data_IF_446169990839
#
_entry.id   IF_446169990839
#
_cell.length_a   1.000
_cell.length_b   1.000
_cell.length_c   1.000
_cell.angle_alpha   90.00
_cell.angle_beta   90.00
_cell.angle_gamma   90.00
#
_symmetry.space_group_name_H-M   'P 1'
#
loop_
_entity.id
_entity.type
_entity.pdbx_description
1 polymer ?
#
# COMPACT_ATOMS: atom_id res chain seq x y z
N UNK A 1 -11.70 4.32 -6.76
CA UNK A 1 -12.14 3.92 -5.04
C UNK A 1 -12.40 4.93 -4.70
N UNK A 2 -13.52 5.48 -3.76
CA UNK A 2 -13.31 6.69 -3.45
C UNK A 2 -13.91 6.66 -2.39
N UNK A 3 -12.77 7.52 -0.84
CA UNK A 3 -12.96 6.98 0.50
C UNK A 3 -13.45 8.24 1.13
N UNK A 4 -14.25 7.88 1.84
CA UNK A 4 -15.77 9.58 2.32
C UNK A 4 -15.56 9.04 3.51
N UNK A 5 -15.87 10.24 4.26
CA UNK A 5 -16.18 10.53 6.25
C UNK A 5 -17.49 9.90 6.58
N UNK A 6 -17.71 9.22 7.48
CA UNK A 6 -18.84 8.62 7.78
C UNK A 6 -19.72 9.88 8.17
N UNK A 7 -21.32 10.04 8.04
CA UNK A 7 -22.35 10.77 8.33
C UNK A 7 -21.65 11.64 9.53
N UNK A 8 -21.66 10.98 11.19
CA UNK A 8 -21.25 11.45 12.56
C UNK A 8 -19.71 11.97 11.82
N UNK A 9 -18.95 12.19 11.03
CA UNK A 9 -17.38 12.31 10.96
C UNK A 9 -17.93 13.93 10.46
N UNK A 10 -18.98 14.35 9.59
CA UNK A 10 -19.20 15.21 8.86
C UNK A 10 -19.66 16.74 9.67
N UNK A 11 -19.60 16.38 10.70
CA UNK A 11 -19.92 17.44 12.07
C UNK A 11 -18.70 17.84 12.53
N UNK A 12 -18.39 19.34 12.65
CA UNK A 12 -17.34 19.84 13.20
C UNK A 12 -17.94 19.69 15.00
N UNK A 13 -17.21 19.28 15.60
CA UNK A 13 -17.35 19.22 17.23
C UNK A 13 -16.94 20.26 17.81
N UNK A 14 -16.02 21.35 17.29
CA UNK A 14 -15.57 22.53 17.83
C UNK A 14 -17.01 23.78 17.77
N UNK A 15 -17.68 23.87 16.25
CA UNK A 15 -18.70 24.83 15.84
C UNK A 15 -19.94 24.22 15.75
N UNK A 16 -20.26 22.87 15.96
CA UNK A 16 -21.15 22.49 15.86
C UNK A 16 -22.26 22.05 14.19
N UNK A 17 -20.89 23.21 13.16
CA UNK A 17 -21.28 23.35 11.64
C UNK A 17 -21.17 21.89 10.98
N UNK A 18 -21.84 21.47 9.81
CA UNK A 18 -21.48 21.03 9.09
C UNK A 18 -20.66 21.60 8.01
N UNK A 19 -19.41 20.03 7.68
CA UNK A 19 -18.25 20.17 7.54
C UNK A 19 -18.78 20.49 5.74
N UNK A 20 -17.75 20.62 5.03
CA UNK A 20 -18.00 21.16 3.45
C UNK A 20 -16.80 20.94 2.78
N UNK A 21 -17.28 19.99 1.68
CA UNK A 21 -16.19 19.08 0.60
C UNK A 21 -15.72 20.57 0.19
N UNK A 22 -14.24 20.54 0.40
CA UNK A 22 -12.80 21.96 0.07
C UNK A 22 -11.90 21.25 -1.47
N UNK A 23 -11.50 19.94 -1.05
CA UNK A 23 -10.70 19.21 -1.97
C UNK A 23 -10.46 18.03 -2.32
N UNK A 24 -10.50 17.26 -3.09
CA UNK A 24 -9.92 15.87 -3.74
C UNK A 24 -8.65 15.51 -3.15
N UNK A 25 -8.01 14.67 -2.46
CA UNK A 25 -6.36 14.35 -2.48
C UNK A 25 -6.91 12.87 -2.70
N UNK A 26 -6.58 12.84 -3.97
CA UNK A 26 -6.35 11.55 -5.00
C UNK A 26 -4.71 10.96 -5.10
N UNK A 27 -4.65 9.95 -4.96
CA UNK A 27 -3.57 9.21 -5.32
C UNK A 27 -3.39 7.91 -5.64
N UNK A 28 -2.87 7.75 -6.54
CA UNK A 28 -2.59 6.20 -7.16
C UNK A 28 -1.64 4.84 -6.53
N UNK A 29 -2.62 3.81 -6.63
CA UNK A 29 -1.38 2.63 -6.22
C UNK A 29 -1.69 1.39 -7.71
N UNK A 30 -0.70 0.71 -7.57
CA UNK A 30 -0.36 -0.40 -8.77
C UNK A 30 -0.85 -1.65 -8.05
N UNK A 31 -2.35 -2.50 -8.83
CA UNK A 31 -2.63 -4.11 -8.02
C UNK A 31 -2.48 -4.92 -9.00
N UNK A 32 -1.56 -6.00 -9.08
CA UNK A 32 -0.82 -7.11 -9.96
C UNK A 32 -2.15 -8.02 -9.70
N UNK A 33 -3.01 -8.39 -10.84
CA UNK A 33 -3.60 -9.55 -11.30
C UNK A 33 -2.83 -10.33 -12.01
N UNK A 34 -2.44 -11.58 -11.79
CA UNK A 34 -1.45 -12.70 -12.75
C UNK A 34 -2.23 -12.62 -13.72
N UNK A 35 -0.91 -12.05 -15.06
CA UNK A 35 -1.42 -11.82 -16.57
C UNK A 35 -2.20 -10.48 -16.85
N UNK A 36 -2.55 -9.47 -15.67
CA UNK A 36 -2.53 -8.18 -16.16
C UNK A 36 -2.51 -7.15 -14.57
N UNK A 37 -2.06 -6.05 -15.31
CA UNK A 37 -1.52 -4.84 -14.33
C UNK A 37 -2.57 -3.52 -14.26
N UNK A 38 -3.43 -3.29 -13.10
CA UNK A 38 -4.29 -2.18 -13.24
C UNK A 38 -3.48 -1.48 -12.02
N UNK A 39 -4.16 0.12 -12.57
CA UNK A 39 -3.64 1.09 -11.46
C UNK A 39 -5.23 1.55 -11.26
N UNK A 40 -5.23 1.66 -9.54
CA UNK A 40 -6.04 1.88 -8.49
C UNK A 40 -5.69 3.27 -8.12
N UNK A 41 -7.05 4.13 -8.18
CA UNK A 41 -6.84 5.37 -7.94
C UNK A 41 -7.95 5.40 -6.80
N UNK A 42 -6.93 5.89 -5.79
CA UNK A 42 -8.02 5.96 -4.46
C UNK A 42 -8.19 7.88 -4.55
N UNK A 43 -9.58 7.77 -4.08
CA UNK A 43 -9.86 9.48 -4.13
C UNK A 43 -10.28 9.94 -2.37
N UNK A 44 -9.87 10.59 -1.75
CA UNK A 44 -10.40 10.62 -0.51
C UNK A 44 -10.89 12.21 -0.45
N UNK A 45 -12.02 12.22 -0.22
CA UNK A 45 -13.12 13.38 -0.20
C UNK A 45 -11.88 14.31 1.40
N UNK A 46 -12.13 15.37 1.25
CA UNK A 46 -11.64 16.39 2.40
C UNK A 46 -12.65 17.42 2.56
N UNK A 47 -13.67 17.25 3.54
CA UNK A 47 -13.94 18.59 4.00
C UNK A 47 -13.79 19.08 5.05
N UNK A 48 -14.05 20.38 5.28
CA UNK A 48 -13.92 21.46 6.03
C UNK A 48 -15.10 22.60 6.27
N UNK A 49 -14.74 23.20 7.57
CA UNK A 49 -15.18 24.17 8.29
C UNK A 49 -14.64 25.63 8.38
N UNK A 50 -15.09 26.43 9.04
CA UNK A 50 -14.04 27.79 9.32
C UNK A 50 -12.93 27.23 10.35
N UNK A 51 -13.81 26.13 11.08
CA UNK A 51 -12.70 25.77 12.28
C UNK A 51 -11.76 24.34 12.50
N UNK A 52 -11.89 23.34 11.17
CA UNK A 52 -11.24 22.00 11.06
C UNK A 52 -11.17 21.96 9.61
N UNK A 53 -10.29 20.97 9.40
CA UNK A 53 -10.78 20.23 8.36
C UNK A 53 -10.04 18.45 8.41
N UNK A 54 -11.17 17.70 7.79
CA UNK A 54 -10.91 16.24 7.91
C UNK A 54 -10.96 15.89 6.51
N UNK A 55 -9.98 14.99 6.16
CA UNK A 55 -9.99 13.77 4.98
C UNK A 55 -10.54 12.53 5.63
N UNK A 56 -10.69 12.14 4.31
CA UNK A 56 -11.75 10.30 4.69
C UNK A 56 -10.16 9.52 4.71
N UNK A 57 -10.52 8.43 5.50
CA UNK A 57 -8.95 7.63 5.32
C UNK A 57 -8.91 6.80 4.56
N UNK A 58 -8.25 6.08 3.73
CA UNK A 58 -7.93 5.15 2.86
C UNK A 58 -7.90 4.13 3.87
N UNK A 59 -8.12 2.45 3.52
CA UNK A 59 -7.34 1.31 4.10
C UNK A 59 -5.94 1.58 4.19
N UNK A 60 -5.21 1.18 5.19
CA UNK A 60 -4.04 1.16 5.90
C UNK A 60 -3.07 0.21 4.08
N UNK A 61 -1.95 0.51 3.38
CA UNK A 61 -1.19 -0.33 3.17
C UNK A 61 -0.21 -0.82 3.63
N UNK A 62 0.56 -1.97 2.78
CA UNK A 62 1.60 -2.19 3.53
C UNK A 62 2.92 -1.58 3.32
N UNK A 63 2.98 -0.81 2.84
CA UNK A 63 4.39 0.62 2.73
C UNK A 63 3.04 1.49 2.11
N UNK A 64 3.19 2.75 3.02
CA UNK A 64 2.37 3.96 3.41
C UNK A 64 3.15 5.03 2.26
N UNK A 65 2.31 5.50 1.35
CA UNK A 65 2.80 6.46 0.76
C UNK A 65 3.32 5.81 -0.70
N UNK A 66 3.57 4.71 -0.58
CA UNK A 66 3.94 3.33 -2.36
C UNK A 66 2.76 3.25 -2.83
N UNK A 67 3.27 3.25 -4.46
CA UNK A 67 2.69 3.28 -5.21
C UNK A 67 2.48 1.99 -6.14
N UNK A 68 3.22 0.77 -4.84
CA UNK A 68 2.98 -0.59 -4.97
C UNK A 68 1.11 -1.03 -4.28
N UNK A 69 0.94 -1.56 -4.72
CA UNK A 69 -0.35 -2.83 -3.62
C UNK A 69 0.07 -3.64 -2.97
N UNK A 70 -0.34 -4.37 -2.05
CA UNK A 70 -0.05 -5.66 -1.52
C UNK A 70 0.24 -7.12 -2.52
N UNK A 71 -0.40 -6.51 -3.61
CA UNK A 71 -0.60 -7.72 -4.98
C UNK A 71 0.47 -8.11 -5.41
N UNK A 72 1.25 -6.58 -5.74
CA UNK A 72 2.25 -6.02 -6.46
C UNK A 72 3.69 -6.65 -5.59
N UNK A 73 3.48 -5.77 -4.01
CA UNK A 73 5.03 -6.21 -3.29
C UNK A 73 5.06 -7.36 -3.58
N UNK A 74 3.89 -8.75 -3.10
CA UNK A 74 4.20 -10.19 -2.95
C UNK A 74 4.91 -10.71 -4.25
N UNK A 75 4.37 -10.09 -5.61
CA UNK A 75 5.00 -10.64 -7.02
C UNK A 75 6.10 -10.39 -6.82
N UNK A 76 6.90 -8.75 -6.56
CA UNK A 76 8.40 -8.55 -6.66
C UNK A 76 9.05 -9.82 -5.55
N UNK A 77 8.46 -10.07 -4.73
CA UNK A 77 9.06 -10.84 -3.22
C UNK A 77 9.28 -12.06 -4.10
N UNK A 78 7.85 -12.92 -4.40
CA UNK A 78 8.26 -14.61 -4.90
C UNK A 78 8.66 -14.24 -6.19
N UNK A 79 8.67 -13.57 -7.04
CA UNK A 79 9.42 -13.48 -8.52
C UNK A 79 10.85 -13.18 -8.30
N UNK A 80 11.14 -12.50 -7.22
CA UNK A 80 12.72 -12.25 -6.98
C UNK A 80 13.52 -14.07 -5.98
N UNK A 81 12.59 -14.30 -5.28
CA UNK A 81 13.10 -15.42 -4.23
C UNK A 81 12.67 -16.31 -4.58
N UNK A 82 11.30 -16.81 -4.94
CA UNK A 82 11.02 -18.58 -5.77
C UNK A 82 11.60 -18.71 -7.04
N UNK A 83 10.86 -17.77 -7.93
CA UNK A 83 11.81 -17.58 -9.23
C UNK A 83 13.30 -17.36 -9.68
N UNK A 84 13.41 -17.29 -8.78
CA UNK A 84 15.14 -16.76 -8.99
C UNK A 84 15.11 -15.33 -10.62
N UNK A 85 14.06 -14.78 -10.19
CA UNK A 85 14.21 -13.30 -10.98
C UNK A 85 15.16 -12.39 -10.57
N UNK A 86 16.19 -11.40 -11.23
CA UNK A 86 16.74 -10.65 -10.42
C UNK A 86 16.18 -9.48 -10.72
N UNK A 87 15.89 -8.20 -9.86
CA UNK A 87 15.08 -7.03 -10.27
C UNK A 87 15.21 -6.66 -11.64
N UNK A 88 16.34 -6.74 -12.05
CA UNK A 88 16.60 -5.72 -13.72
C UNK A 88 15.89 -6.50 -15.07
N UNK A 89 15.85 -8.16 -14.21
CA UNK A 89 14.44 -8.81 -15.46
C UNK A 89 12.95 -8.13 -14.91
N UNK A 90 12.61 -8.02 -13.86
CA UNK A 90 11.37 -7.62 -13.38
C UNK A 90 11.36 -6.44 -14.09
N UNK A 91 12.00 -5.41 -13.66
CA UNK A 91 11.99 -3.96 -14.49
C UNK A 91 11.76 -3.86 -15.81
N UNK A 92 12.67 -4.51 -16.88
CA UNK A 92 11.69 -5.05 -18.36
C UNK A 92 10.86 -5.87 -18.34
N UNK A 93 10.31 -6.23 -17.57
CA UNK A 93 9.24 -7.18 -17.44
C UNK A 93 8.10 -6.44 -17.49
N UNK A 94 8.19 -5.25 -16.81
CA UNK A 94 7.04 -4.47 -16.52
C UNK A 94 6.88 -3.30 -17.44
N UNK A 95 8.60 -3.06 -18.01
CA UNK A 95 8.52 -1.99 -18.81
C UNK A 95 7.61 -2.33 -20.56
N UNK A 96 7.50 -3.96 -20.73
CA UNK A 96 6.82 -4.39 -21.77
C UNK A 96 5.19 -4.40 -21.41
N UNK A 97 5.12 -4.45 -20.41
CA UNK A 97 3.57 -4.10 -19.82
C UNK A 97 3.16 -2.09 -19.08
N UNK A 98 4.14 -1.20 -20.37
CA UNK A 98 4.13 0.17 -20.21
C UNK A 98 4.13 0.68 -18.71
N UNK A 99 4.75 0.35 -18.04
CA UNK A 99 5.11 0.29 -16.14
C UNK A 99 6.44 0.41 -16.08
N UNK A 100 6.55 1.56 -15.63
CA UNK A 100 7.91 1.95 -15.01
C UNK A 100 8.33 1.96 -13.74
N UNK A 101 8.94 0.89 -13.36
CA UNK A 101 9.08 0.67 -12.34
C UNK A 101 11.03 0.17 -11.93
N UNK A 102 11.28 1.25 -11.87
CA UNK A 102 13.03 0.79 -11.34
C UNK A 102 13.26 -0.24 -10.24
N UNK A 103 14.14 -0.61 -10.95
CA UNK A 103 14.93 -1.69 -9.45
C UNK A 103 15.75 -1.16 -8.45
N UNK A 104 15.67 0.39 -8.47
CA UNK A 104 15.95 0.72 -7.03
C UNK A 104 14.74 1.06 -6.19
N UNK A 105 13.53 1.25 -7.42
CA UNK A 105 12.38 1.69 -6.55
C UNK A 105 11.77 -0.19 -5.50
N UNK A 106 11.89 -1.00 -6.50
CA UNK A 106 11.59 -2.91 -5.76
C UNK A 106 12.53 -3.08 -4.66
N UNK A 107 13.62 -2.42 -4.66
CA UNK A 107 14.69 -2.94 -4.02
C UNK A 107 14.15 -2.01 -2.47
N UNK A 108 13.83 -1.03 -2.65
CA UNK A 108 13.45 -0.52 -1.39
C UNK A 108 12.26 -0.83 -0.74
N UNK A 109 11.43 -1.25 -1.59
CA UNK A 109 9.92 -2.05 -1.54
C UNK A 109 10.07 -3.47 -0.38
N UNK A 110 11.17 -4.14 -1.00
CA UNK A 110 12.08 -5.47 -0.51
C UNK A 110 12.28 -5.08 0.63
N UNK A 111 13.16 -4.51 0.99
CA UNK A 111 13.62 -3.33 2.39
C UNK A 111 12.49 -3.47 3.39
N UNK A 112 11.93 -2.28 3.10
CA UNK A 112 10.09 -2.19 3.94
C UNK A 112 9.10 -3.53 4.04
N UNK A 113 9.27 -4.70 3.44
CA UNK A 113 8.47 -5.65 3.68
C UNK A 113 9.04 -6.64 4.20
N UNK A 114 10.51 -6.40 4.21
CA UNK A 114 11.46 -7.49 5.08
C UNK A 114 11.22 -6.65 6.59
N UNK A 115 11.11 -5.64 6.97
CA UNK A 115 11.17 -4.89 8.42
C UNK A 115 9.38 -5.24 8.59
N UNK A 116 8.71 -5.13 7.82
CA UNK A 116 7.12 -5.50 8.05
C UNK A 116 6.57 -6.87 8.37
N UNK A 117 7.39 -8.14 8.35
CA UNK A 117 7.84 -9.63 8.03
C UNK A 117 8.19 -9.78 9.60
N UNK A 118 8.87 -8.77 9.94
CA UNK A 118 10.11 -9.88 10.82
C UNK A 118 9.64 -9.98 12.31
N UNK A 119 8.50 -9.28 12.67
CA UNK A 119 7.66 -9.80 13.80
C UNK A 119 7.41 -11.08 13.51
N UNK A 120 6.82 -11.61 12.79
CA UNK A 120 6.17 -12.93 11.84
C UNK A 120 7.91 -14.02 12.17
N UNK A 121 8.43 -13.28 11.01
CA UNK A 121 9.91 -14.47 11.39
C UNK A 121 10.36 -14.40 12.71
N UNK A 122 10.79 -13.70 14.00
CA UNK A 122 11.28 -14.08 14.99
C UNK A 122 9.84 -14.94 15.81
N UNK A 123 8.65 -15.06 15.23
CA UNK A 123 7.85 -15.83 16.23
C UNK A 123 7.93 -17.16 15.41
N UNK A 124 8.30 -17.10 14.25
CA UNK A 124 8.58 -18.43 13.32
C UNK A 124 9.97 -19.12 14.03
N UNK A 125 10.96 -18.63 13.93
CA UNK A 125 12.49 -19.09 14.67
C UNK A 125 12.12 -19.17 15.86
N UNK A 126 11.12 -18.33 16.88
CA UNK A 126 11.44 -18.99 18.09
C UNK A 126 10.44 -20.38 18.27
N UNK A 127 9.18 -20.33 17.65
CA UNK A 127 8.47 -21.49 17.31
C UNK A 127 9.54 -22.97 17.52
N UNK A 128 10.01 -22.89 16.13
CA UNK A 128 11.32 -24.16 15.67
C UNK A 128 11.90 -24.13 16.50
N UNK A 129 12.58 -23.54 17.02
CA UNK A 129 13.62 -23.78 18.14
C UNK A 129 13.21 -24.20 19.54
N UNK A 130 12.43 -24.05 20.01
CA UNK A 130 11.18 -24.73 20.65
C UNK A 130 11.37 -25.78 20.70
N UNK A 131 10.33 -26.13 19.76
CA UNK A 131 10.15 -27.85 19.48
C UNK A 131 11.56 -28.19 19.26
N UNK A 132 11.15 -29.55 20.40
CA UNK A 132 12.25 -30.78 20.45
C UNK A 132 11.84 -31.39 19.06
N UNK A 133 13.44 -31.79 17.94
CA UNK A 133 13.39 -32.75 17.10
C UNK A 133 13.75 -33.90 17.96
N UNK A 134 12.39 -34.81 17.61
CA UNK A 134 12.10 -36.22 18.39
C UNK A 134 12.86 -36.65 16.98
#
# INVERSE_FOLDING_TARGET
MVHDLEEAEKHCTGCGKDLRLIAEETSERYEYIPASMKVIQDVCLKYACDCTVRTATKPPQPIEKSTAGASLLAQVIVAKWADHQPLHRQEKMFERHGIDISRKTMGGWMTRCAELLDPLYQLMKKELLSSKVT
#
